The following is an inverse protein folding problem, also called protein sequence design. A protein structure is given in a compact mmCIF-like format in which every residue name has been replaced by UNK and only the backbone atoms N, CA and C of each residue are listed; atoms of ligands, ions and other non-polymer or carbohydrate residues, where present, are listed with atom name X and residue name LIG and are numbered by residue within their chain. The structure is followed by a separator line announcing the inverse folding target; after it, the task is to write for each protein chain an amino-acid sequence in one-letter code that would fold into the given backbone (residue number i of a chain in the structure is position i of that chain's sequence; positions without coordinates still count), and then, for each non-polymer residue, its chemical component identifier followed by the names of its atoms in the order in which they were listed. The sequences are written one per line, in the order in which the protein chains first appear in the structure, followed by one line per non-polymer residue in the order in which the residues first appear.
data_IF_181807092657
#
_entry.id   IF_181807092657
#
_cell.length_a   1.000
_cell.length_b   1.000
_cell.length_c   1.000
_cell.angle_alpha   90.00
_cell.angle_beta   90.00
_cell.angle_gamma   90.00
#
_symmetry.space_group_name_H-M   'P 1'
#
loop_
_entity.id
_entity.type
_entity.pdbx_description
1 polymer ?
#
# COMPACT_ATOMS: atom_id res chain seq x y z
N UNK A 1 -9.90 -31.95 -3.39
CA UNK A 1 -9.25 -30.57 -4.02
C UNK A 1 -9.38 -29.84 -2.90
N UNK A 2 -8.58 -29.48 -1.98
CA UNK A 2 -8.25 -28.08 -1.06
C UNK A 2 -9.82 -26.97 -1.79
N UNK A 3 -10.54 -26.53 -0.52
CA UNK A 3 -11.12 -25.69 -1.04
C UNK A 3 -10.56 -24.07 -0.95
N UNK A 4 -9.70 -24.13 -0.64
CA UNK A 4 -8.89 -22.51 -0.09
C UNK A 4 -8.06 -22.23 -1.65
N UNK A 5 -7.62 -23.28 -2.59
CA UNK A 5 -7.07 -22.70 -3.76
C UNK A 5 -8.06 -22.52 -4.41
N UNK A 6 -9.17 -22.18 -4.77
CA UNK A 6 -10.48 -22.31 -5.84
C UNK A 6 -10.26 -20.82 -6.26
N UNK A 7 -10.49 -20.49 -7.39
CA UNK A 7 -9.95 -18.97 -7.55
C UNK A 7 -11.03 -17.98 -7.33
N UNK A 8 -12.61 -18.50 -7.06
CA UNK A 8 -13.55 -17.70 -6.42
C UNK A 8 -13.19 -17.14 -4.91
N UNK A 9 -12.20 -18.03 -4.28
CA UNK A 9 -11.71 -17.52 -2.75
C UNK A 9 -10.63 -16.27 -3.08
N UNK A 10 -9.48 -16.43 -4.17
CA UNK A 10 -8.53 -15.64 -4.68
C UNK A 10 -9.70 -13.79 -4.92
N UNK A 11 -10.53 -14.31 -5.69
CA UNK A 11 -11.57 -13.00 -6.09
C UNK A 11 -11.96 -12.69 -4.61
N UNK A 12 -12.43 -12.82 -3.61
CA UNK A 12 -13.30 -12.42 -2.64
C UNK A 12 -12.28 -11.36 -1.56
N UNK A 13 -10.71 -12.49 -1.59
CA UNK A 13 -9.68 -11.61 -0.96
C UNK A 13 -9.13 -10.59 -1.53
N UNK A 14 -9.12 -10.68 -3.06
CA UNK A 14 -9.29 -9.42 -4.13
C UNK A 14 -9.93 -8.05 -3.79
N UNK A 15 -11.28 -8.53 -3.61
CA UNK A 15 -12.34 -7.59 -3.15
C UNK A 15 -12.02 -6.94 -1.99
N UNK A 16 -11.93 -7.86 -0.99
CA UNK A 16 -11.74 -7.49 0.30
C UNK A 16 -10.80 -6.58 0.27
N UNK A 17 -9.25 -6.94 -0.14
CA UNK A 17 -8.16 -6.11 -0.02
C UNK A 17 -8.36 -4.64 -0.59
N UNK A 18 -8.77 -4.37 -1.97
CA UNK A 18 -9.42 -3.28 -2.41
C UNK A 18 -10.10 -2.50 -1.84
N UNK A 19 -11.58 -3.05 -1.51
CA UNK A 19 -11.99 -2.32 0.15
C UNK A 19 -11.69 -1.66 1.15
N UNK A 20 -10.45 -2.55 1.35
CA UNK A 20 -9.62 -1.65 2.58
C UNK A 20 -8.34 -1.18 2.35
N UNK A 21 -8.14 -0.88 0.44
CA UNK A 21 -7.28 -0.09 0.38
C UNK A 21 -7.25 1.62 0.36
N UNK A 22 -8.66 1.66 0.43
CA UNK A 22 -9.22 3.03 0.47
C UNK A 22 -8.76 3.81 1.89
N UNK A 23 -9.47 2.81 3.08
CA UNK A 23 -9.77 3.84 4.88
C UNK A 23 -8.20 3.03 5.00
N UNK A 24 -7.47 2.46 4.61
CA UNK A 24 -6.07 2.15 4.97
C UNK A 24 -5.53 3.52 4.82
N UNK A 25 -4.94 3.65 3.31
CA UNK A 25 -4.51 5.16 2.84
C UNK A 25 -5.07 6.06 3.50
N UNK A 26 -6.36 6.46 3.75
CA UNK A 26 -6.41 7.87 4.41
C UNK A 26 -6.00 7.79 6.00
N UNK A 27 -6.59 6.64 6.87
CA UNK A 27 -5.79 6.48 7.96
C UNK A 27 -4.33 6.47 7.91
N UNK A 28 -3.83 6.13 7.34
CA UNK A 28 -2.40 6.08 7.28
C UNK A 28 -1.80 7.45 6.46
N UNK A 29 -2.26 8.23 5.93
CA UNK A 29 -2.12 9.64 5.44
C UNK A 29 -2.04 10.38 6.74
N UNK A 30 -3.24 10.56 7.30
CA UNK A 30 -3.08 11.50 8.49
C UNK A 30 -2.35 11.76 9.57
N UNK A 31 -1.33 11.21 9.85
CA UNK A 31 -0.05 11.09 10.51
C UNK A 31 0.71 11.91 10.26
N UNK A 32 1.09 11.92 8.85
CA UNK A 32 2.05 12.39 8.08
C UNK A 32 1.50 14.00 7.33
N UNK A 33 0.08 14.41 7.13
CA UNK A 33 -0.71 15.57 7.05
C UNK A 33 -0.20 16.12 7.81
N UNK A 34 -1.07 15.91 9.65
CA UNK A 34 -1.19 16.28 10.75
C UNK A 34 0.15 16.82 11.06
N UNK A 35 1.44 16.34 10.91
CA UNK A 35 2.67 17.37 11.23
C UNK A 35 2.85 18.21 10.14
N UNK A 36 2.75 17.86 8.43
CA UNK A 36 3.12 18.65 7.99
C UNK A 36 2.54 20.11 8.11
N UNK A 37 0.94 20.12 8.23
CA UNK A 37 0.25 20.72 8.49
C UNK A 37 0.86 21.54 9.87
N UNK A 38 1.20 20.99 10.95
CA UNK A 38 1.87 21.37 12.29
C UNK A 38 3.09 22.59 11.67
N UNK A 39 3.93 21.74 11.18
CA UNK A 39 5.13 22.06 10.65
C UNK A 39 5.15 23.54 9.67
N UNK A 40 3.60 23.84 8.89
CA UNK A 40 3.32 24.81 7.96
C UNK A 40 3.76 24.35 7.09
N UNK A 41 4.13 23.15 6.48
CA UNK A 41 4.71 22.64 5.33
C UNK A 41 3.81 22.77 4.04
N UNK A 42 3.66 23.98 3.26
CA UNK A 42 2.80 23.96 1.78
C UNK A 42 1.98 22.82 1.30
N UNK A 43 0.71 22.91 1.53
CA UNK A 43 0.21 21.86 1.05
C UNK A 43 0.28 20.94 -0.27
N UNK A 44 0.67 21.36 -1.63
CA UNK A 44 0.94 20.28 -2.48
C UNK A 44 2.25 19.22 -2.11
N UNK A 45 3.45 19.69 -1.22
CA UNK A 45 3.80 18.78 -0.85
C UNK A 45 3.88 18.15 0.44
N UNK A 46 3.22 18.31 1.06
CA UNK A 46 2.54 17.77 2.21
C UNK A 46 1.35 16.85 1.60
N UNK A 47 0.47 16.93 0.71
CA UNK A 47 -0.12 15.93 0.21
C UNK A 47 0.88 14.32 -0.75
N UNK A 48 1.47 15.30 -1.22
CA UNK A 48 2.49 14.36 -2.34
C UNK A 48 3.32 13.71 -1.44
N UNK A 49 3.97 13.88 -0.03
CA UNK A 49 4.53 13.34 1.14
C UNK A 49 3.71 12.04 1.68
N UNK A 50 2.49 12.67 1.84
CA UNK A 50 1.14 12.23 2.76
C UNK A 50 0.99 10.36 1.79
N UNK A 51 0.95 10.98 -0.05
CA UNK A 51 0.55 9.82 -0.67
C UNK A 51 2.30 9.06 -0.72
N UNK A 52 3.38 8.93 -0.78
CA UNK A 52 4.39 8.66 -0.32
C UNK A 52 4.48 7.98 1.12
N UNK A 53 3.99 8.22 2.00
CA UNK A 53 3.86 7.79 2.86
C UNK A 53 2.85 6.77 3.66
N UNK A 54 1.89 7.14 3.48
CA UNK A 54 0.59 5.77 3.15
C UNK A 54 0.73 4.96 2.42
N UNK A 55 0.97 4.79 1.10
CA UNK A 55 0.87 3.76 0.08
C UNK A 55 1.82 2.47 1.14
N UNK A 56 3.20 2.88 1.36
CA UNK A 56 3.60 1.78 1.37
C UNK A 56 3.28 0.90 2.98
N UNK A 57 2.58 1.81 3.86
CA UNK A 57 1.96 1.19 4.99
C UNK A 57 0.26 0.25 4.54
N UNK A 58 -0.34 0.74 3.76
CA UNK A 58 -1.44 0.43 3.30
C UNK A 58 -0.97 -0.70 2.18
N UNK A 59 -0.28 -0.79 1.67
CA UNK A 59 0.54 -1.91 1.25
C UNK A 59 1.10 -3.30 2.27
N UNK A 60 1.98 -3.00 3.20
CA UNK A 60 2.14 -3.79 4.22
C UNK A 60 1.00 -4.56 4.86
N UNK A 61 -0.22 -3.98 5.68
CA UNK A 61 -1.31 -4.12 6.01
C UNK A 61 -1.75 -5.44 5.16
N UNK A 62 -2.54 -4.64 3.68
CA UNK A 62 -3.36 -5.56 2.62
C UNK A 62 -2.00 -6.61 2.40
N UNK A 63 -0.54 -7.06 2.36
CA UNK A 63 -0.25 -8.10 2.05
C UNK A 63 -0.13 -9.12 3.42
N UNK A 64 -0.03 -8.40 4.77
CA UNK A 64 -0.24 -9.45 5.70
C UNK A 64 -1.74 -9.57 5.81
N UNK A 65 -2.73 -9.53 5.47
CA UNK A 65 -4.18 -9.85 5.36
C UNK A 65 -3.98 -10.89 4.33
N UNK A 66 -3.39 -10.62 3.23
CA UNK A 66 -3.37 -11.95 1.87
C UNK A 66 -2.26 -12.76 2.48
N UNK A 67 -1.64 -13.11 3.39
CA UNK A 67 -0.62 -13.92 4.42
C UNK A 67 -1.44 -14.55 5.21
N UNK A 68 -1.90 -14.18 6.13
CA UNK A 68 -2.93 -14.55 7.07
C UNK A 68 -4.49 -15.30 5.87
N UNK A 69 -4.91 -14.74 5.14
CA UNK A 69 -6.20 -15.26 4.46
C UNK A 69 -5.78 -16.47 3.62
N UNK A 70 -5.00 -16.19 3.00
CA UNK A 70 -5.01 -17.68 2.40
C UNK A 70 -3.25 -18.84 2.80
N UNK A 71 -2.36 -18.46 3.73
CA UNK A 71 -1.02 -18.72 4.16
C UNK A 71 0.16 -19.19 3.33
N UNK A 72 0.73 -18.64 4.07
CA UNK A 72 2.35 -18.31 3.75
C UNK A 72 2.77 -18.99 2.44
N UNK A 73 2.70 -20.46 2.46
CA UNK A 73 2.81 -21.27 1.21
C UNK A 73 2.04 -21.19 0.29
N UNK A 74 0.98 -20.48 0.46
CA UNK A 74 0.05 -20.51 -0.86
C UNK A 74 -0.35 -19.23 -1.41
N UNK A 75 0.39 -18.53 -0.91
CA UNK A 75 0.35 -16.75 -1.12
C UNK A 75 1.04 -16.63 -2.42
N UNK A 76 2.04 -17.38 -2.64
CA UNK A 76 2.88 -17.31 -4.12
C UNK A 76 1.44 -17.81 -5.40
N UNK A 77 0.61 -18.87 -5.29
CA UNK A 77 -0.44 -18.86 -6.27
C UNK A 77 -1.40 -17.78 -6.60
N UNK A 78 -1.80 -17.08 -5.34
CA UNK A 78 -2.57 -16.09 -5.33
C UNK A 78 -2.00 -14.65 -6.14
N UNK A 79 -0.25 -14.63 -5.87
CA UNK A 79 0.03 -13.46 -6.82
C UNK A 79 0.32 -14.29 -7.93
N UNK A 80 0.52 -15.38 -8.64
CA UNK A 80 0.64 -16.04 -10.02
C UNK A 80 -0.75 -15.49 -10.59
N UNK A 81 -2.10 -15.72 -9.68
CA UNK A 81 -3.60 -15.63 -10.35
C UNK A 81 -3.29 -14.22 -10.51
N UNK A 82 -3.03 -13.50 -9.08
CA UNK A 82 -3.28 -12.06 -9.83
C UNK A 82 -2.39 -11.25 -11.26
N UNK A 83 -1.27 -12.01 -11.38
CA UNK A 83 -0.58 -11.77 -12.60
C UNK A 83 -1.08 -11.99 -13.56
N UNK A 84 -1.54 -13.06 -14.17
CA UNK A 84 -2.86 -13.17 -15.10
C UNK A 84 -3.67 -12.68 -15.05
N UNK A 85 -4.30 -11.67 -14.12
CA UNK A 85 -5.64 -11.20 -14.16
C UNK A 85 -5.38 -9.28 -13.95
N UNK A 86 -4.06 -8.58 -14.81
CA UNK A 86 -3.64 -7.62 -14.25
C UNK A 86 -4.46 -6.42 -14.27
N UNK A 87 -5.57 -6.33 -15.35
CA UNK A 87 -6.05 -5.45 -15.63
C UNK A 87 -7.88 -5.11 -15.08
N UNK A 88 -8.12 -6.32 -14.25
CA UNK A 88 -9.32 -6.26 -13.21
C UNK A 88 -9.39 -6.06 -11.78
N UNK A 89 -8.02 -7.06 -11.20
CA UNK A 89 -7.40 -8.03 -10.24
C UNK A 89 -6.47 -7.30 -10.04
N UNK A 90 -5.14 -7.30 -11.03
CA UNK A 90 -3.85 -6.95 -10.65
C UNK A 90 -3.48 -5.37 -10.32
N UNK A 91 -4.46 -4.26 -10.79
CA UNK A 91 -3.94 -3.09 -11.24
C UNK A 91 -3.15 -2.58 -9.64
N UNK A 92 -3.67 -2.71 -8.73
CA UNK A 92 -3.10 -2.53 -7.42
C UNK A 92 -2.38 -3.17 -6.69
N UNK A 93 -2.14 -4.38 -6.91
CA UNK A 93 -1.58 -5.60 -6.01
C UNK A 93 -0.63 -6.19 -7.12
N UNK A 94 0.51 -5.76 -7.95
CA UNK A 94 1.39 -5.84 -9.06
C UNK A 94 2.43 -6.36 -7.57
N UNK A 95 3.28 -7.76 -8.18
CA UNK A 95 4.65 -8.68 -6.93
C UNK A 95 5.30 -7.59 -6.85
N UNK A 96 5.60 -6.20 -7.77
CA UNK A 96 6.77 -5.50 -7.23
C UNK A 96 6.31 -4.42 -6.30
N UNK A 97 4.69 -3.88 -5.73
CA UNK A 97 4.78 -3.49 -4.99
C UNK A 97 4.73 -3.93 -3.20
N UNK A 98 4.90 -5.61 -3.10
CA UNK A 98 5.02 -6.13 -2.16
C UNK A 98 6.52 -6.11 -1.91
N UNK A 99 7.26 -5.71 -2.57
CA UNK A 99 8.97 -6.13 -2.57
C UNK A 99 9.27 -4.59 -1.29
N UNK A 100 9.91 -5.30 -0.45
CA UNK A 100 10.36 -4.49 0.70
C UNK A 100 10.98 -3.79 0.58
N UNK A 101 11.92 -3.38 -0.39
CA UNK A 101 12.78 -2.30 -0.65
C UNK A 101 11.88 -1.31 -1.98
N UNK A 102 10.78 -1.48 -2.82
CA UNK A 102 9.90 -0.73 -3.38
C UNK A 102 9.24 0.04 -2.10
N UNK A 103 8.96 -0.87 -1.18
CA UNK A 103 7.98 0.43 -0.18
C UNK A 103 9.14 0.97 1.15
N UNK A 104 9.98 0.52 1.14
CA UNK A 104 11.30 1.27 2.05
C UNK A 104 11.39 2.72 0.96
N UNK A 105 11.97 2.71 -0.36
CA UNK A 105 12.12 3.81 -1.41
C UNK A 105 11.40 4.71 -1.41
N UNK A 106 9.32 4.12 -1.40
CA UNK A 106 8.38 5.22 -1.02
C UNK A 106 8.59 5.77 0.21
N UNK A 107 9.38 5.08 1.08
CA UNK A 107 9.33 6.08 2.65
C UNK A 107 10.27 6.85 2.51
N UNK A 108 11.39 6.78 2.39
CA UNK A 108 12.51 7.53 2.21
C UNK A 108 12.20 8.73 1.40
N UNK A 109 11.61 8.21 0.16
CA UNK A 109 10.54 9.50 -0.45
C UNK A 109 10.23 10.58 0.29
N UNK A 110 8.92 10.03 1.46
CA UNK A 110 8.28 10.83 2.24
C UNK A 110 8.78 11.23 3.06
N UNK A 111 10.11 10.76 3.97
CA UNK A 111 10.64 11.54 4.21
C UNK A 111 11.56 12.61 3.89
N UNK A 112 12.55 12.80 2.78
CA UNK A 112 12.90 13.53 2.11
C UNK A 112 12.06 14.49 1.63
N UNK A 113 10.53 14.60 1.05
CA UNK A 113 9.62 15.50 1.12
C UNK A 113 9.36 16.39 2.28
N UNK A 114 9.50 15.70 3.28
CA UNK A 114 9.01 16.14 4.49
C UNK A 114 9.97 17.18 5.10
N UNK A 115 11.32 16.53 4.95
CA UNK A 115 12.66 17.86 5.06
C UNK A 115 12.82 19.05 4.35
N UNK A 116 12.44 18.57 2.62
CA UNK A 116 12.60 19.42 1.88
C UNK A 116 11.66 20.56 2.54
N UNK A 117 10.42 20.05 2.46
CA UNK A 117 9.51 21.10 2.67
C UNK A 117 9.46 21.94 4.19
N UNK A 118 10.15 21.19 5.52
CA UNK A 118 10.42 21.42 6.44
C UNK A 118 11.50 22.91 5.77
N UNK A 119 12.44 22.52 5.61
CA UNK A 119 13.31 23.41 5.29
C UNK A 119 13.19 24.52 4.24
N UNK A 120 12.46 24.81 3.46
CA UNK A 120 11.94 25.63 2.46
C UNK A 120 11.31 26.66 3.14
N UNK A 121 10.67 26.69 4.37
CA UNK A 121 10.10 27.35 5.81
C UNK A 121 10.68 28.10 6.01
N UNK A 122 11.97 27.79 6.83
CA UNK A 122 13.38 28.64 7.27
C UNK A 122 13.94 29.52 6.34
#
# INVERSE_FOLDING_TARGET
MNKELHPKNFQRICIINWLLSVPFFVLFSWPYLYLANYSGIEQSIAYLGAIFFSVPFMITILHGYVTMAVGEAHRHHYYQWLSEHPLTYGLLFHPIMIRTRFRLVLLVISFLLFLMGSLLLI
#
